data_IF_432489088541
#
_entry.id   IF_432489088541
#
_cell.length_a   1.000
_cell.length_b   1.000
_cell.length_c   1.000
_cell.angle_alpha   90.00
_cell.angle_beta   90.00
_cell.angle_gamma   90.00
#
_symmetry.space_group_name_H-M   'P 1'
#
loop_
_entity.id
_entity.type
_entity.pdbx_description
1 polymer ?
#
# COMPACT_ATOMS: atom_id res chain seq x y z
N UNK A 1 -13.99 9.89 -43.00
CA UNK A 1 -13.02 8.90 -42.30
C UNK A 1 -11.68 9.55 -42.05
N UNK A 2 -10.85 9.87 -42.69
CA UNK A 2 -9.55 10.74 -42.56
C UNK A 2 -9.58 11.05 -41.26
N UNK A 3 -10.30 12.62 -41.11
CA UNK A 3 -10.34 13.55 -40.07
C UNK A 3 -10.48 12.60 -38.18
N UNK A 4 -11.10 11.11 -38.45
CA UNK A 4 -11.39 10.82 -37.20
C UNK A 4 -9.74 9.64 -36.55
N UNK A 5 -9.66 9.30 -38.27
CA UNK A 5 -8.29 8.38 -37.87
C UNK A 5 -7.29 9.60 -37.38
N UNK A 6 -7.10 10.87 -38.00
CA UNK A 6 -5.70 11.37 -37.61
C UNK A 6 -6.38 11.85 -35.72
N UNK A 7 -7.55 12.19 -35.46
CA UNK A 7 -7.53 12.50 -33.89
C UNK A 7 -7.47 11.55 -33.32
N UNK A 8 -7.81 10.01 -33.54
CA UNK A 8 -7.84 9.01 -33.13
C UNK A 8 -5.73 8.98 -32.67
N UNK A 9 -5.10 8.65 -33.47
CA UNK A 9 -3.51 8.80 -33.62
C UNK A 9 -3.29 10.16 -32.74
N UNK A 10 -3.78 11.66 -32.61
CA UNK A 10 -3.33 12.32 -31.76
C UNK A 10 -3.45 12.44 -30.43
N UNK A 11 -4.99 11.68 -29.81
CA UNK A 11 -5.01 11.00 -28.45
C UNK A 11 -4.34 9.99 -28.09
N UNK A 12 -3.54 9.15 -28.90
CA UNK A 12 -2.87 8.24 -28.88
C UNK A 12 -1.40 8.56 -28.28
N UNK A 13 -1.00 9.19 -29.10
CA UNK A 13 0.37 9.99 -28.84
C UNK A 13 -0.09 10.47 -27.45
N UNK A 14 -0.75 11.91 -27.33
CA UNK A 14 -1.39 12.65 -26.10
C UNK A 14 -0.95 11.73 -24.72
N UNK A 15 -1.71 10.43 -24.71
CA UNK A 15 -1.24 9.30 -24.09
C UNK A 15 -0.62 8.71 -23.53
N UNK A 16 0.64 8.06 -24.87
CA UNK A 16 1.82 7.77 -24.59
C UNK A 16 2.91 8.61 -24.21
N UNK A 17 2.62 9.76 -24.61
CA UNK A 17 3.48 11.30 -24.08
C UNK A 17 3.54 11.45 -22.28
N UNK A 18 1.99 11.40 -22.36
CA UNK A 18 1.62 11.28 -20.34
C UNK A 18 1.97 10.30 -19.67
N UNK A 19 2.23 8.89 -20.32
CA UNK A 19 2.44 7.99 -19.34
C UNK A 19 4.22 8.07 -19.39
N UNK A 20 4.81 8.23 -20.48
CA UNK A 20 6.40 8.70 -20.34
C UNK A 20 6.60 9.35 -19.34
N UNK A 21 6.24 10.31 -19.14
CA UNK A 21 6.67 11.57 -18.35
C UNK A 21 6.02 11.11 -16.88
N UNK A 22 4.69 10.26 -16.73
CA UNK A 22 4.34 9.85 -15.55
C UNK A 22 5.47 8.87 -14.83
N UNK A 23 6.20 8.16 -15.85
CA UNK A 23 6.97 6.99 -15.10
C UNK A 23 8.27 7.61 -14.85
N UNK A 24 8.71 8.73 -15.98
CA UNK A 24 9.87 9.67 -15.41
C UNK A 24 9.70 10.06 -14.14
N UNK A 25 8.47 10.44 -13.56
CA UNK A 25 7.68 11.05 -12.50
C UNK A 25 8.35 10.11 -11.04
N UNK A 26 7.94 9.33 -11.36
CA UNK A 26 7.70 7.57 -10.83
C UNK A 26 8.72 7.77 -10.28
N UNK A 27 9.87 7.49 -11.57
CA UNK A 27 11.38 7.44 -11.25
C UNK A 27 11.78 8.40 -9.76
N UNK A 28 11.44 9.41 -9.85
CA UNK A 28 11.94 9.69 -8.53
C UNK A 28 11.64 9.74 -6.97
N UNK A 29 10.60 8.42 -6.91
CA UNK A 29 9.93 7.72 -6.05
C UNK A 29 11.36 6.35 -5.30
N UNK A 30 12.16 6.59 -7.14
CA UNK A 30 12.90 4.80 -5.95
C UNK A 30 13.87 5.47 -5.08
N UNK A 31 14.20 4.72 -4.17
CA UNK A 31 14.83 4.86 -2.77
C UNK A 31 14.25 5.50 -2.31
N UNK A 32 12.69 6.29 -2.55
CA UNK A 32 12.02 7.16 -1.44
C UNK A 32 10.83 5.84 -0.52
N UNK A 33 10.41 6.72 0.42
CA UNK A 33 9.52 5.81 1.59
C UNK A 33 7.89 6.27 0.84
N UNK A 34 7.50 5.40 0.80
CA UNK A 34 5.91 5.66 0.54
C UNK A 34 4.64 5.75 1.25
N UNK A 35 3.24 5.56 1.28
CA UNK A 35 2.46 5.07 1.89
C UNK A 35 1.42 4.69 0.98
N UNK A 36 0.90 3.00 1.20
CA UNK A 36 0.16 2.66 -0.02
C UNK A 36 -0.65 1.74 0.82
N UNK A 37 -1.76 1.40 -0.28
CA UNK A 37 -2.54 0.44 -0.26
C UNK A 37 -2.05 -1.17 -0.15
N UNK A 38 -1.56 -1.91 0.98
CA UNK A 38 -1.12 -3.03 1.05
C UNK A 38 -0.55 -3.44 2.22
N UNK A 39 -0.75 -4.86 2.62
CA UNK A 39 -0.59 -5.49 3.80
C UNK A 39 1.17 -5.30 4.39
N UNK A 40 1.86 -5.34 3.16
CA UNK A 40 3.65 -6.09 3.76
C UNK A 40 3.99 -4.35 4.25
N UNK A 41 4.47 -4.08 5.30
CA UNK A 41 5.32 -2.80 5.98
C UNK A 41 7.13 -2.52 6.13
N UNK A 42 7.42 -1.64 6.16
CA UNK A 42 8.57 -1.74 5.96
C UNK A 42 9.29 -1.40 7.79
N UNK A 43 9.88 -2.17 8.10
CA UNK A 43 10.18 -2.21 9.77
C UNK A 43 11.63 -1.15 9.98
N UNK A 44 11.83 -0.35 10.40
CA UNK A 44 13.14 0.29 10.52
C UNK A 44 13.31 0.38 11.79
N UNK A 45 14.69 0.34 12.60
CA UNK A 45 14.72 0.14 13.94
C UNK A 45 14.04 -0.20 14.44
N UNK A 46 13.08 -1.43 14.78
CA UNK A 46 12.48 -1.73 15.68
C UNK A 46 10.92 -0.95 15.10
N UNK A 47 10.90 -0.18 14.01
CA UNK A 47 9.56 0.72 14.01
C UNK A 47 8.85 1.06 12.49
N UNK A 48 7.41 1.31 12.85
CA UNK A 48 6.87 1.35 11.30
C UNK A 48 5.49 2.18 12.01
N UNK A 49 4.81 2.41 10.86
CA UNK A 49 3.71 3.36 10.97
C UNK A 49 2.65 2.87 10.11
N UNK A 50 1.83 2.49 10.20
CA UNK A 50 0.65 1.75 9.62
C UNK A 50 -0.65 2.30 9.94
N UNK A 51 -1.74 2.22 8.82
CA UNK A 51 -2.84 2.64 9.19
C UNK A 51 -3.77 1.90 8.07
N UNK A 52 -5.21 1.36 9.21
CA UNK A 52 -6.18 0.90 8.51
C UNK A 52 -7.40 1.30 8.62
N UNK A 53 -8.30 1.24 7.81
CA UNK A 53 -9.57 1.79 7.02
C UNK A 53 -10.73 0.43 7.11
N UNK A 54 -11.90 0.54 8.08
CA UNK A 54 -12.93 -0.99 7.94
C UNK A 54 -13.91 -0.68 7.32
N UNK A 55 -14.66 -1.25 6.03
CA UNK A 55 -15.78 -1.32 5.23
C UNK A 55 -17.00 -1.04 6.28
N UNK A 56 -17.17 -1.74 7.49
CA UNK A 56 -18.26 -1.95 7.97
C UNK A 56 -17.85 -1.38 9.35
N UNK A 57 -18.73 -1.67 10.34
CA UNK A 57 -18.24 -1.44 12.28
C UNK A 57 -18.14 -2.56 12.58
N UNK A 58 -16.88 -2.79 13.63
CA UNK A 58 -16.31 -3.92 13.74
C UNK A 58 -16.48 -3.78 15.70
N UNK A 59 -16.88 -5.13 16.24
CA UNK A 59 -17.03 -4.85 17.65
C UNK A 59 -15.52 -5.57 18.20
N UNK A 60 -14.69 -6.67 17.35
CA UNK A 60 -13.76 -7.10 17.94
C UNK A 60 -12.77 -6.70 16.32
N UNK A 61 -11.56 -6.39 16.53
CA UNK A 61 -10.05 -6.09 15.33
C UNK A 61 -8.81 -6.37 15.78
N UNK A 62 -8.33 -7.60 15.72
CA UNK A 62 -7.45 -8.18 15.81
C UNK A 62 -6.23 -7.73 14.59
N UNK A 63 -5.10 -7.14 15.09
CA UNK A 63 -4.02 -6.94 14.28
C UNK A 63 -2.48 -7.86 14.46
N UNK A 64 -2.27 -8.11 13.49
CA UNK A 64 -1.27 -9.43 14.00
C UNK A 64 -0.18 -8.78 12.99
N UNK A 65 1.57 -8.79 13.30
CA UNK A 65 2.76 -8.58 13.06
C UNK A 65 3.20 -10.06 12.34
N UNK A 66 3.52 -10.33 11.21
CA UNK A 66 3.98 -11.21 11.15
C UNK A 66 5.78 -11.24 10.22
N UNK A 67 6.62 -12.22 10.73
CA UNK A 67 7.84 -12.16 9.90
C UNK A 67 7.68 -12.55 8.66
N UNK A 68 9.12 -12.67 7.63
CA UNK A 68 9.02 -13.59 6.54
C UNK A 68 8.91 -15.15 6.56
N UNK A 69 8.55 -15.48 7.75
CA UNK A 69 8.15 -16.71 8.16
C UNK A 69 6.75 -17.37 8.40
N UNK A 70 5.84 -16.51 8.29
CA UNK A 70 5.08 -15.95 9.01
C UNK A 70 4.54 -16.52 10.64
N UNK A 71 5.49 -16.13 11.15
CA UNK A 71 5.53 -15.91 12.54
C UNK A 71 5.44 -14.95 13.06
N UNK A 72 4.08 -14.67 14.02
CA UNK A 72 3.60 -13.75 14.95
C UNK A 72 4.64 -13.15 15.67
N UNK A 73 5.15 -11.91 15.60
CA UNK A 73 5.91 -11.41 16.30
C UNK A 73 5.17 -10.15 17.38
N UNK A 74 4.56 -9.96 16.49
CA UNK A 74 3.32 -8.75 17.53
C UNK A 74 2.03 -8.85 16.97
N UNK A 75 1.10 -8.66 17.90
CA UNK A 75 -0.27 -8.77 18.32
C UNK A 75 -0.75 -7.54 18.66
N UNK A 76 -2.07 -6.85 18.57
CA UNK A 76 -2.68 -5.81 19.28
C UNK A 76 -4.31 -6.10 18.57
N UNK A 77 -4.83 -5.63 19.64
CA UNK A 77 -6.40 -6.33 19.60
C UNK A 77 -7.17 -4.60 19.93
N UNK A 78 -8.05 -4.17 19.08
CA UNK A 78 -8.82 -3.21 19.12
C UNK A 78 -10.26 -3.92 19.59
N UNK A 79 -10.94 -2.82 19.96
CA UNK A 79 -12.70 -2.70 20.39
C UNK A 79 -13.75 -1.98 20.04
N UNK A 80 -14.86 -2.05 19.71
CA UNK A 80 -15.66 -1.25 19.08
C UNK A 80 -15.09 -0.26 17.26
N UNK A 81 -14.54 -0.29 17.06
CA UNK A 81 -14.27 0.47 15.71
C UNK A 81 -15.61 1.12 14.63
N UNK A 82 -15.14 1.78 14.00
CA UNK A 82 -15.97 2.26 13.52
C UNK A 82 -16.11 2.12 12.06
N UNK A 83 -16.56 2.04 11.09
CA UNK A 83 -16.80 1.92 9.63
C UNK A 83 -15.92 3.21 8.96
N UNK A 84 -15.14 3.44 8.20
CA UNK A 84 -14.89 4.29 6.88
C UNK A 84 -13.76 5.59 8.14
N UNK A 85 -13.00 5.10 9.10
CA UNK A 85 -12.45 5.84 9.98
C UNK A 85 -11.26 5.16 9.79
N UNK A 86 -10.27 5.89 9.57
CA UNK A 86 -8.62 5.92 9.71
C UNK A 86 -7.81 5.82 10.83
N UNK A 87 -7.53 4.59 11.41
CA UNK A 87 -7.05 3.85 12.27
C UNK A 87 -5.70 3.81 12.69
N UNK A 88 -4.47 4.39 13.25
CA UNK A 88 -3.18 4.20 13.12
C UNK A 88 -3.00 3.45 13.78
N UNK A 89 -1.79 2.61 13.35
CA UNK A 89 -1.24 1.64 14.34
C UNK A 89 0.24 1.73 14.35
N UNK A 90 1.05 1.30 15.53
CA UNK A 90 2.43 2.10 15.24
C UNK A 90 2.96 0.52 15.65
N UNK A 91 4.29 0.28 14.75
CA UNK A 91 4.94 -0.86 15.36
C UNK A 91 5.98 -0.29 16.02
N UNK A 92 6.48 -1.11 17.65
CA UNK A 92 7.39 -0.30 18.57
C UNK A 92 8.04 -1.46 19.13
N UNK A 93 8.73 -2.18 18.25
CA UNK A 93 9.38 -3.54 18.80
C UNK A 93 10.75 -3.37 18.24
N UNK A 94 12.08 -3.27 19.64
CA UNK A 94 12.84 -2.46 19.18
C UNK A 94 14.12 -4.39 19.29
N UNK A 95 13.13 -5.24 19.46
CA UNK A 95 13.52 -6.77 19.25
C UNK A 95 13.43 -6.78 17.25
N UNK A 96 12.89 -6.11 16.69
CA UNK A 96 12.67 -6.21 15.14
C UNK A 96 13.59 -5.83 14.67
N UNK A 97 14.08 -6.87 13.61
CA UNK A 97 15.11 -6.35 12.65
C UNK A 97 15.08 -5.82 11.39
N UNK A 98 15.32 -4.61 10.59
CA UNK A 98 15.21 -3.97 9.81
C UNK A 98 14.60 -4.77 8.45
N UNK A 99 13.68 -5.05 7.57
CA UNK A 99 12.89 -5.51 7.17
C UNK A 99 11.44 -5.47 6.92
N UNK A 100 10.36 -5.99 5.75
CA UNK A 100 9.85 -6.23 5.44
C UNK A 100 9.05 -7.21 6.25
N UNK A 101 7.40 -7.02 6.94
CA UNK A 101 6.45 -7.66 7.63
C UNK A 101 5.31 -7.52 7.05
N UNK A 102 4.54 -8.49 7.06
CA UNK A 102 2.79 -8.97 6.93
C UNK A 102 2.10 -8.01 7.98
N UNK A 103 1.15 -7.48 7.78
CA UNK A 103 0.21 -7.08 8.42
C UNK A 103 -1.23 -7.71 8.37
N UNK A 104 -1.24 -8.84 9.43
CA UNK A 104 -2.95 -9.13 8.83
C UNK A 104 -3.86 -8.47 9.85
N UNK A 105 -5.07 -8.13 9.39
CA UNK A 105 -6.29 -7.62 10.24
C UNK A 105 -7.32 -8.84 10.20
N UNK A 106 -7.76 -9.51 11.25
CA UNK A 106 -8.72 -9.84 11.63
C UNK A 106 -10.30 -9.12 12.50
N UNK A 107 -10.78 -8.62 11.11
CA UNK A 107 -11.91 -7.83 11.69
C UNK A 107 -13.77 -8.40 11.83
N UNK A 108 -14.02 -8.23 12.97
CA UNK A 108 -15.58 -9.06 13.58
C UNK A 108 -16.71 -8.38 13.92
N UNK A 109 -17.57 -8.40 13.11
CA UNK A 109 -19.02 -8.14 14.13
C UNK A 109 -19.36 -8.88 14.45
N UNK A 110 -19.89 -9.11 15.53
CA UNK A 110 -20.61 -10.40 16.04
C UNK A 110 -19.68 -11.78 15.42
N UNK A 111 -20.53 -12.30 14.68
CA UNK A 111 -19.83 -13.51 13.70
C UNK A 111 -19.29 -13.13 12.44
N UNK A 112 -20.06 -12.04 11.73
CA UNK A 112 -19.40 -11.48 10.43
C UNK A 112 -18.17 -10.88 10.38
N UNK A 113 -17.42 -11.26 9.75
CA UNK A 113 -16.38 -10.70 9.13
C UNK A 113 -15.97 -9.73 8.46
N UNK A 114 -15.42 -8.60 9.05
CA UNK A 114 -15.39 -7.37 8.49
C UNK A 114 -13.79 -6.69 7.71
N UNK A 115 -14.37 -6.62 6.60
CA UNK A 115 -12.90 -6.39 4.90
C UNK A 115 -12.52 -5.06 6.03
N UNK A 116 -11.60 -5.08 5.75
CA UNK A 116 -10.40 -3.92 5.97
C UNK A 116 -9.37 -3.64 4.55
N UNK A 117 -8.96 -2.09 5.00
CA UNK A 117 -8.21 -1.92 3.91
C UNK A 117 -6.86 -1.45 4.84
N UNK A 118 -5.97 -1.77 4.08
CA UNK A 118 -4.36 -1.44 4.85
C UNK A 118 -3.87 -0.35 4.43
N UNK A 119 -2.99 0.34 5.03
CA UNK A 119 -2.09 1.31 4.47
C UNK A 119 -0.81 1.55 5.02
N UNK A 120 0.41 0.69 4.33
CA UNK A 120 1.60 0.05 4.89
C UNK A 120 2.75 1.54 4.18
N UNK A 121 3.40 1.36 4.94
CA UNK A 121 4.79 2.16 4.30
C UNK A 121 6.11 1.36 3.75
N UNK A 122 6.51 1.08 2.69
CA UNK A 122 7.38 0.75 1.69
C UNK A 122 8.32 2.02 1.17
N UNK A 123 9.73 1.10 0.84
CA UNK A 123 10.46 2.13 0.01
C UNK A 123 10.56 0.97 -1.68
N UNK A 124 9.94 2.01 -2.31
CA UNK A 124 10.49 2.08 -3.51
C UNK A 124 11.72 1.77 -4.03
N UNK A 125 12.10 0.49 -4.47
CA UNK A 125 13.17 -0.53 -5.14
C UNK A 125 13.41 -0.06 -6.92
N UNK A 126 11.95 -0.02 -7.38
CA UNK A 126 12.31 0.25 -9.13
C UNK A 126 10.94 0.99 -8.95
N UNK A 127 10.72 1.44 -10.98
CA UNK A 127 9.54 1.61 -10.95
C UNK A 127 9.57 1.30 -12.53
N UNK A 128 8.11 0.22 -12.90
CA UNK A 128 8.23 0.04 -14.37
C UNK A 128 6.82 0.27 -14.51
N UNK A 129 6.73 0.08 -16.54
CA UNK A 129 5.58 0.45 -17.67
C UNK A 129 5.42 -0.92 -17.55
N UNK A 130 4.03 -1.16 -17.66
CA UNK A 130 3.69 -2.31 -18.08
C UNK A 130 2.09 -2.28 -18.64
N UNK A 131 2.40 -2.22 -19.85
CA UNK A 131 1.13 -1.55 -21.09
C UNK A 131 0.81 -0.29 -20.91
N UNK A 132 -0.32 -0.14 -20.03
CA UNK A 132 -0.83 1.23 -20.24
C UNK A 132 -0.97 1.90 -18.64
N UNK A 133 -0.01 1.11 -17.64
CA UNK A 133 -0.12 1.27 -15.94
C UNK A 133 1.59 1.58 -15.73
N UNK A 134 1.66 1.80 -14.68
CA UNK A 134 3.06 2.49 -13.93
C UNK A 134 2.78 1.84 -12.63
N UNK A 135 4.10 0.92 -12.02
CA UNK A 135 3.95 0.46 -10.93
C UNK A 135 5.21 0.97 -10.09
N UNK A 136 4.84 1.17 -9.63
CA UNK A 136 6.33 0.84 -7.75
C UNK A 136 6.64 -0.80 -7.58
N UNK A 137 7.28 -0.90 -7.71
CA UNK A 137 7.95 -1.99 -7.09
C UNK A 137 8.49 -2.44 -5.76
N UNK A 138 8.50 -2.99 -4.41
CA UNK A 138 8.45 -2.85 -3.27
C UNK A 138 8.07 -4.08 -2.70
N UNK A 139 9.61 -4.95 -2.57
CA UNK A 139 9.58 -6.45 -1.44
C UNK A 139 9.20 -6.79 -2.85
N UNK A 140 9.67 -6.95 -3.74
CA UNK A 140 9.00 -7.80 -5.16
C UNK A 140 7.57 -7.51 -5.47
N UNK A 141 6.68 -6.82 -4.84
CA UNK A 141 5.71 -6.81 -5.35
C UNK A 141 5.48 -5.45 -5.88
N UNK A 142 4.02 -5.75 -6.49
CA UNK A 142 3.80 -4.84 -7.64
C UNK A 142 2.92 -3.91 -7.44
N UNK A 143 2.80 -2.50 -7.26
CA UNK A 143 1.97 -1.60 -6.78
C UNK A 143 1.56 -0.76 -7.87
N UNK A 144 0.10 -0.18 -8.31
CA UNK A 144 0.01 0.56 -9.05
C UNK A 144 0.40 1.53 -8.25
N UNK A 145 0.66 3.10 -9.11
CA UNK A 145 1.28 3.94 -8.42
C UNK A 145 0.12 5.09 -8.04
N UNK A 146 -1.35 4.23 -8.36
CA UNK A 146 -2.43 5.22 -7.93
C UNK A 146 -3.05 4.77 -6.67
N UNK A 147 -2.13 3.97 -6.26
CA UNK A 147 -2.43 2.90 -5.13
C UNK A 147 -1.28 3.92 -4.29
N UNK A 148 -0.73 4.60 -4.53
CA UNK A 148 0.53 5.30 -3.78
C UNK A 148 -0.34 6.48 -3.01
N UNK A 149 -0.81 6.98 -1.51
CA UNK A 149 -1.60 7.69 -0.49
C UNK A 149 -0.28 8.83 -0.74
N UNK A 150 0.98 8.81 -0.46
CA UNK A 150 1.86 9.76 0.55
C UNK A 150 3.45 9.15 -0.32
N UNK A 151 3.73 10.33 -0.42
CA UNK A 151 5.17 10.80 -0.62
C UNK A 151 6.12 10.74 0.47
N UNK A 152 7.40 10.26 1.01
CA UNK A 152 7.39 10.81 2.08
C UNK A 152 7.46 10.39 3.60
N UNK A 153 8.09 10.25 4.72
CA UNK A 153 7.52 10.34 6.45
C UNK A 153 8.83 10.24 6.89
#
# INVERSE_FOLDING_TARGET
>A
MEVLNNFQDTVNLLKNVNQTNALLYASNLINKQVVYEGSETYVKNGKSQVSFKLDQNAESVNITVLDKNGNVVESKTFQNLQADKIYPFEINNPALTDGYYTIYIDAKNGKDAVSSTIYSRGIVESVEKDKDKIYAILNNQKIEIDKINQIGG
#
